data_IF_192295942464
#
_entry.id   IF_192295942464
#
_cell.length_a   1.000
_cell.length_b   1.000
_cell.length_c   1.000
_cell.angle_alpha   90.00
_cell.angle_beta   90.00
_cell.angle_gamma   90.00
#
_symmetry.space_group_name_H-M   'P 1'
#
loop_
_entity.id
_entity.type
_entity.pdbx_description
1 polymer ?
#
# COMPACT_ATOMS: atom_id res chain seq x y z
N UNK A 1 -28.35 -22.18 77.59
CA UNK A 1 -27.06 -21.38 77.53
C UNK A 1 -26.38 -21.92 76.34
N UNK A 2 -26.41 -21.53 75.24
CA UNK A 2 -24.96 -21.37 74.25
C UNK A 2 -24.44 -22.43 73.97
N UNK A 3 -24.23 -23.15 72.77
CA UNK A 3 -23.71 -22.48 71.71
C UNK A 3 -22.71 -23.99 71.70
N UNK A 4 -22.21 -24.47 70.49
CA UNK A 4 -22.22 -23.95 69.08
C UNK A 4 -22.29 -24.75 68.18
N UNK A 5 -22.75 -24.78 66.80
CA UNK A 5 -22.54 -25.79 65.71
C UNK A 5 -21.27 -25.25 64.89
N UNK A 6 -20.63 -26.16 64.67
CA UNK A 6 -19.58 -25.80 63.46
C UNK A 6 -19.75 -26.20 61.98
N UNK A 7 -20.38 -25.27 61.06
CA UNK A 7 -19.99 -25.89 59.78
C UNK A 7 -18.76 -25.35 59.41
N UNK A 8 -18.46 -26.27 58.33
CA UNK A 8 -17.64 -26.11 57.75
C UNK A 8 -18.12 -25.79 55.85
N UNK A 9 -17.86 -24.41 55.83
CA UNK A 9 -17.92 -24.52 54.20
C UNK A 9 -16.46 -24.28 53.02
N UNK A 10 -17.11 -24.91 52.29
CA UNK A 10 -15.78 -25.14 51.02
C UNK A 10 -16.28 -23.70 50.27
N UNK A 11 -15.03 -22.94 49.93
CA UNK A 11 -15.58 -22.13 49.25
C UNK A 11 -14.32 -22.09 48.15
N UNK A 12 -15.48 -22.79 46.84
CA UNK A 12 -14.68 -22.98 45.22
C UNK A 12 -14.57 -21.15 45.09
N UNK A 13 -12.93 -21.11 44.79
CA UNK A 13 -12.85 -20.21 44.39
C UNK A 13 -13.11 -20.36 42.75
N UNK A 14 -14.12 -19.47 41.92
CA UNK A 14 -13.86 -19.48 40.50
C UNK A 14 -12.88 -18.46 39.42
N UNK A 15 -11.75 -19.06 39.25
CA UNK A 15 -10.85 -18.00 38.92
C UNK A 15 -11.42 -17.79 37.38
N UNK A 16 -11.78 -16.59 37.10
CA UNK A 16 -12.27 -16.22 35.56
C UNK A 16 -10.92 -15.24 34.79
N UNK A 17 -10.37 -16.38 33.86
CA UNK A 17 -9.36 -16.13 32.95
C UNK A 17 -10.06 -14.83 32.29
N UNK A 18 -9.82 -13.73 32.17
CA UNK A 18 -10.00 -12.68 31.11
C UNK A 18 -9.28 -13.22 30.00
N UNK A 19 -9.03 -13.65 28.81
CA UNK A 19 -8.45 -13.61 27.90
C UNK A 19 -8.68 -12.33 27.51
N UNK A 20 -7.17 -11.39 27.37
CA UNK A 20 -6.77 -9.94 26.89
C UNK A 20 -6.92 -10.91 25.72
N UNK A 21 -7.25 -10.20 24.74
CA UNK A 21 -7.05 -9.97 23.19
C UNK A 21 -6.13 -9.06 23.06
N UNK A 22 -4.55 -9.43 22.70
CA UNK A 22 -4.03 -8.99 22.54
C UNK A 22 -4.46 -8.26 20.70
N UNK A 23 -4.77 -7.36 20.92
CA UNK A 23 -4.67 -6.17 19.68
C UNK A 23 -3.18 -6.29 19.41
N UNK A 24 -2.98 -7.14 17.94
CA UNK A 24 -1.86 -6.63 17.77
C UNK A 24 -1.57 -5.16 17.61
N UNK A 25 -0.21 -4.59 18.00
CA UNK A 25 0.22 -3.61 17.86
C UNK A 25 0.23 -2.82 16.40
N UNK A 26 -0.55 -2.27 16.03
CA UNK A 26 -0.28 -1.58 14.68
C UNK A 26 0.96 -0.90 14.28
N UNK A 27 1.60 -1.34 13.10
CA UNK A 27 2.81 -1.59 13.09
C UNK A 27 3.09 0.28 12.71
N UNK A 28 4.23 0.69 13.60
CA UNK A 28 5.03 2.08 13.66
C UNK A 28 5.55 2.12 12.28
N UNK A 29 5.97 3.61 11.75
CA UNK A 29 6.76 3.43 11.00
C UNK A 29 8.01 2.98 10.68
N UNK A 30 8.42 2.22 9.63
CA UNK A 30 9.47 1.22 9.36
C UNK A 30 10.80 2.46 9.53
N UNK A 31 10.39 3.80 9.44
CA UNK A 31 12.41 4.67 9.57
C UNK A 31 11.44 6.04 9.66
N UNK A 32 12.54 6.63 10.11
CA UNK A 32 12.09 8.51 11.25
C UNK A 32 11.56 8.94 9.24
N UNK A 33 10.84 10.21 9.96
CA UNK A 33 10.23 10.83 9.66
C UNK A 33 11.27 12.04 8.86
N UNK A 34 11.04 12.26 7.32
CA UNK A 34 12.01 13.38 6.57
C UNK A 34 12.40 14.54 7.97
N UNK A 35 13.17 15.81 7.29
CA UNK A 35 13.43 17.18 8.43
C UNK A 35 11.88 17.91 8.27
N UNK A 36 11.76 17.91 8.56
CA UNK A 36 10.36 19.61 8.99
C UNK A 36 8.85 18.26 8.92
N UNK A 37 9.01 17.31 8.69
CA UNK A 37 8.02 15.89 8.82
C UNK A 37 7.40 15.28 9.77
N UNK A 38 6.30 14.91 10.08
CA UNK A 38 6.10 14.36 10.93
C UNK A 38 4.98 13.21 10.34
N UNK A 39 5.20 11.91 11.00
CA UNK A 39 4.24 10.96 10.59
C UNK A 39 3.23 11.41 11.42
N UNK A 40 1.93 10.56 10.60
CA UNK A 40 0.30 11.21 10.42
C UNK A 40 0.12 9.60 10.13
N UNK A 41 -1.24 9.00 11.45
CA UNK A 41 -1.77 7.72 10.82
C UNK A 41 -3.03 8.35 9.87
N UNK A 42 -3.54 8.10 8.60
CA UNK A 42 -4.58 8.04 8.38
C UNK A 42 -5.13 6.38 8.41
N UNK A 43 -6.47 6.88 8.08
CA UNK A 43 -7.55 5.65 7.54
C UNK A 43 -8.77 6.06 7.43
N UNK A 44 -9.35 5.95 6.40
CA UNK A 44 -10.91 5.25 5.25
C UNK A 44 -10.99 4.52 5.31
N UNK A 45 -12.29 4.17 5.97
CA UNK A 45 -13.21 2.30 5.82
C UNK A 45 -13.97 2.77 4.40
N UNK A 46 -14.09 3.93 3.74
CA UNK A 46 -14.74 4.18 2.59
C UNK A 46 -14.11 4.03 1.81
N UNK A 47 -12.84 3.87 1.78
CA UNK A 47 -11.71 3.74 0.40
C UNK A 47 -11.02 2.71 0.61
N UNK A 48 -10.82 2.10 2.14
CA UNK A 48 -10.32 0.68 2.43
C UNK A 48 -9.51 0.84 2.89
N UNK A 49 -8.26 1.59 3.11
CA UNK A 49 -7.37 1.84 3.62
C UNK A 49 -6.66 2.49 4.65
N UNK A 50 -5.53 2.37 5.36
CA UNK A 50 -5.28 2.92 6.68
C UNK A 50 -3.05 2.79 6.37
N UNK A 51 -3.15 3.90 6.35
CA UNK A 51 -1.65 4.04 6.07
C UNK A 51 -0.84 5.12 6.88
N UNK A 52 0.62 5.31 7.48
CA UNK A 52 1.10 6.35 7.80
C UNK A 52 1.68 6.92 6.61
N UNK A 53 1.84 8.14 6.61
CA UNK A 53 2.28 9.49 5.74
C UNK A 53 3.07 10.73 6.54
N UNK A 54 3.30 11.11 5.77
CA UNK A 54 4.41 12.53 6.56
C UNK A 54 3.40 13.42 6.59
N UNK A 55 3.42 14.40 7.28
CA UNK A 55 2.67 15.68 6.83
C UNK A 55 3.92 16.48 7.42
N UNK A 56 4.43 17.39 6.33
CA UNK A 56 5.80 18.70 5.93
C UNK A 56 4.90 19.85 6.30
N UNK A 57 5.93 20.44 6.78
CA UNK A 57 5.80 22.40 6.60
C UNK A 57 7.11 22.87 6.50
N UNK A 58 7.27 22.91 4.87
CA UNK A 58 9.20 23.28 4.67
C UNK A 58 8.90 25.24 4.32
N UNK A 59 7.97 26.00 5.50
CA UNK A 59 7.72 27.22 5.69
C UNK A 59 7.48 27.85 4.25
N UNK A 60 7.64 27.87 2.91
CA UNK A 60 6.95 28.04 1.49
C UNK A 60 5.69 27.32 0.95
N UNK A 61 6.12 25.99 1.54
CA UNK A 61 5.45 24.62 1.22
C UNK A 61 4.92 23.98 1.92
N UNK A 62 3.51 23.61 2.46
CA UNK A 62 3.44 22.30 3.31
C UNK A 62 3.15 20.90 2.21
N UNK A 63 3.20 20.01 2.99
CA UNK A 63 2.57 18.84 2.58
C UNK A 63 1.64 18.06 3.24
N UNK A 64 0.77 17.73 2.69
CA UNK A 64 -0.18 16.40 3.32
C UNK A 64 -0.61 15.66 2.64
N UNK A 65 -1.46 14.53 3.23
CA UNK A 65 -2.16 13.48 2.41
C UNK A 65 -3.35 13.68 2.97
N UNK A 66 -4.85 13.30 1.96
CA UNK A 66 -6.02 13.37 1.70
C UNK A 66 -6.39 12.12 1.16
N UNK A 67 -7.29 11.90 1.73
CA UNK A 67 -8.38 10.63 0.92
C UNK A 67 -9.48 11.04 -0.45
N UNK A 68 -9.11 10.63 -1.62
CA UNK A 68 -9.39 11.41 -2.52
C UNK A 68 -9.97 10.22 -3.75
N UNK A 69 -11.24 9.97 -3.62
CA UNK A 69 -12.10 9.24 -4.72
C UNK A 69 -11.49 7.87 -4.01
N UNK A 70 -10.76 6.88 -4.72
CA UNK A 70 -10.24 5.63 -4.57
C UNK A 70 -8.63 5.50 -4.43
N UNK A 71 -8.25 6.46 -4.02
CA UNK A 71 -6.69 6.13 -3.04
C UNK A 71 -6.60 7.77 -1.85
N UNK A 72 -5.63 7.61 -1.44
CA UNK A 72 -4.43 8.19 -0.98
C UNK A 72 -3.39 8.62 -1.64
N UNK A 73 -4.20 10.81 -1.58
CA UNK A 73 -3.53 11.50 -2.88
C UNK A 73 -2.46 11.88 -1.55
N UNK A 74 -1.41 12.81 -2.45
CA UNK A 74 -0.76 13.85 -1.55
C UNK A 74 -1.46 15.11 -2.06
N UNK A 75 -1.25 16.26 -1.11
CA UNK A 75 -1.56 17.52 -1.53
C UNK A 75 -0.54 18.65 -1.17
N UNK A 76 0.07 19.22 -1.83
CA UNK A 76 0.14 20.73 -1.89
C UNK A 76 -0.07 21.91 -1.32
N UNK A 77 0.23 22.70 -0.56
CA UNK A 77 -0.66 24.04 -0.16
C UNK A 77 -0.61 25.26 -0.85
N UNK A 78 0.47 25.22 -2.29
CA UNK A 78 0.48 26.09 -3.01
C UNK A 78 -0.22 26.13 -4.38
N UNK A 79 -1.18 25.19 -4.57
CA UNK A 79 -2.31 24.69 -5.36
C UNK A 79 -2.11 23.28 -6.50
N UNK A 80 -2.51 23.00 -7.08
CA UNK A 80 -2.90 21.79 -7.62
C UNK A 80 -3.81 20.88 -7.27
N UNK A 81 -3.94 19.98 -7.97
CA UNK A 81 -5.22 18.79 -7.41
C UNK A 81 -4.27 17.79 -6.76
N UNK A 82 -4.96 17.41 -5.78
CA UNK A 82 -3.99 16.14 -4.95
C UNK A 82 -3.91 14.89 -5.83
N UNK A 83 -2.62 14.64 -5.71
CA UNK A 83 -1.82 13.70 -6.99
C UNK A 83 -1.92 11.91 -6.19
N UNK A 84 -2.84 11.02 -6.70
CA UNK A 84 -3.56 9.74 -6.09
C UNK A 84 -1.50 9.03 -5.68
N UNK A 85 -1.03 8.33 -4.92
CA UNK A 85 -0.27 7.43 -5.13
C UNK A 85 -0.30 6.74 -4.28
N UNK A 86 -1.63 6.22 -3.57
CA UNK A 86 -1.74 4.58 -3.47
C UNK A 86 -3.33 4.45 -3.91
N UNK A 87 -3.69 4.08 -5.18
CA UNK A 87 -5.21 3.70 -5.77
C UNK A 87 -5.41 2.09 -4.99
N UNK A 88 -6.70 2.11 -4.46
CA UNK A 88 -7.33 1.07 -4.55
C UNK A 88 -8.03 -0.08 -5.70
N UNK A 89 -8.40 -1.15 -5.96
CA UNK A 89 -9.04 -1.42 -7.09
C UNK A 89 -9.94 -2.60 -6.50
N UNK A 90 -11.24 -3.00 -6.69
CA UNK A 90 -11.42 -4.33 -6.47
C UNK A 90 -11.00 -5.42 -7.53
N UNK A 91 -10.57 -6.16 -7.00
CA UNK A 91 -10.82 -7.38 -7.66
C UNK A 91 -12.37 -8.10 -7.70
N UNK A 92 -12.66 -8.53 -8.87
CA UNK A 92 -14.39 -9.09 -9.03
C UNK A 92 -14.60 -9.96 -8.58
N UNK A 93 -16.04 -10.18 -8.66
CA UNK A 93 -16.25 -11.73 -7.91
C UNK A 93 -15.93 -12.65 -8.84
N UNK A 94 -15.18 -14.13 -8.63
CA UNK A 94 -14.41 -14.91 -9.27
C UNK A 94 -13.51 -14.19 -9.92
N UNK A 95 -12.91 -13.48 -9.88
CA UNK A 95 -11.36 -13.15 -10.33
C UNK A 95 -10.08 -12.86 -9.79
N UNK A 96 -9.04 -13.90 -10.03
CA UNK A 96 -7.87 -14.07 -9.09
C UNK A 96 -7.00 -12.54 -8.99
N UNK A 97 -6.36 -12.49 -7.65
CA UNK A 97 -5.98 -10.99 -8.11
C UNK A 97 -4.67 -10.36 -9.55
N UNK A 98 -4.23 -11.72 -9.82
CA UNK A 98 -3.34 -11.38 -11.21
C UNK A 98 -4.35 -11.54 -11.98
N UNK A 99 -5.52 -11.74 -12.52
CA UNK A 99 -6.35 -11.29 -13.48
C UNK A 99 -7.05 -9.86 -13.45
N UNK A 100 -6.96 -9.39 -11.89
CA UNK A 100 -7.24 -8.88 -11.95
C UNK A 100 -6.79 -7.22 -12.18
N UNK A 101 -5.11 -6.78 -12.05
CA UNK A 101 -4.17 -6.31 -12.33
C UNK A 101 -4.02 -5.96 -13.96
N UNK A 102 -4.10 -7.72 -14.72
CA UNK A 102 -3.72 -7.79 -16.08
C UNK A 102 -5.31 -6.87 -16.80
N UNK A 103 -6.46 -6.33 -16.11
CA UNK A 103 -7.55 -6.15 -16.44
C UNK A 103 -7.02 -4.76 -16.30
N UNK A 104 -6.41 -4.60 -15.35
CA UNK A 104 -6.08 -2.61 -14.94
C UNK A 104 -5.16 -2.21 -15.82
N UNK A 105 -4.17 -3.57 -16.73
CA UNK A 105 -3.42 -2.87 -17.27
C UNK A 105 -3.89 -2.66 -19.17
N UNK A 106 -4.98 -3.97 -18.96
CA UNK A 106 -5.93 -3.79 -20.65
C UNK A 106 -6.88 -2.44 -20.58
N UNK A 107 -7.49 -1.84 -19.03
CA UNK A 107 -8.38 -0.72 -18.87
C UNK A 107 -7.57 0.84 -18.87
N UNK A 108 -6.19 0.87 -18.52
CA UNK A 108 -5.28 2.32 -18.19
C UNK A 108 -4.35 2.25 -19.20
N UNK A 109 -4.02 1.37 -19.52
CA UNK A 109 -3.03 1.62 -20.19
C UNK A 109 -3.33 1.35 -22.15
N UNK A 110 -2.46 2.35 -22.95
CA UNK A 110 -2.84 2.28 -24.62
C UNK A 110 -3.00 0.53 -25.12
N UNK A 111 -3.10 -0.19 -26.20
CA UNK A 111 -3.77 -1.01 -26.37
C UNK A 111 -2.20 -1.53 -27.01
N UNK A 112 -1.77 -0.98 -27.90
CA UNK A 112 -0.19 -0.85 -28.32
C UNK A 112 0.76 -1.22 -27.68
N UNK A 113 0.64 -0.34 -26.27
CA UNK A 113 1.85 -1.04 -24.73
C UNK A 113 1.26 -2.30 -24.13
N UNK A 114 -0.34 -2.42 -23.82
CA UNK A 114 -0.61 -2.99 -22.98
C UNK A 114 -0.20 -4.80 -24.06
N UNK A 115 -0.73 -4.84 -25.09
CA UNK A 115 -0.13 -5.79 -25.56
C UNK A 115 1.11 -6.51 -25.77
N UNK A 116 1.94 -6.03 -25.47
CA UNK A 116 3.80 -5.90 -25.50
C UNK A 116 4.21 -5.92 -23.91
N UNK A 117 3.31 -6.17 -23.07
CA UNK A 117 3.58 -6.29 -21.52
C UNK A 117 3.33 -7.02 -20.70
N UNK A 118 3.74 -8.00 -19.75
CA UNK A 118 3.40 -8.81 -19.00
C UNK A 118 3.29 -8.28 -17.52
N UNK A 119 2.67 -9.30 -16.90
CA UNK A 119 2.87 -9.48 -15.34
C UNK A 119 3.84 -9.84 -15.01
N UNK A 120 4.64 -9.42 -14.14
CA UNK A 120 5.85 -9.78 -13.43
C UNK A 120 5.83 -9.68 -12.17
N UNK A 121 6.60 -10.76 -11.29
CA UNK A 121 7.05 -10.02 -9.74
C UNK A 121 7.85 -8.39 -9.41
N UNK A 122 7.63 -7.85 -8.65
CA UNK A 122 8.25 -6.89 -8.31
C UNK A 122 9.23 -7.27 -6.83
N UNK A 123 10.55 -7.52 -7.66
CA UNK A 123 11.16 -8.34 -6.68
C UNK A 123 11.80 -6.99 -5.71
N UNK A 124 12.14 -5.83 -5.72
CA UNK A 124 13.12 -4.63 -5.04
C UNK A 124 12.19 -4.71 -3.96
N UNK A 125 13.45 -4.04 -2.77
CA UNK A 125 12.95 -3.54 -1.10
C UNK A 125 12.01 -5.17 -0.46
N UNK A 126 11.79 -4.03 0.94
CA UNK A 126 11.31 -5.30 2.01
C UNK A 126 9.91 -5.61 1.16
N UNK A 127 9.14 -6.36 1.33
CA UNK A 127 7.90 -6.72 0.93
C UNK A 127 7.23 -7.45 2.66
N UNK A 128 5.79 -6.24 3.29
CA UNK A 128 5.80 -7.34 4.28
C UNK A 128 4.97 -8.68 3.99
N UNK A 129 4.93 -9.13 5.32
CA UNK A 129 4.56 -10.35 5.18
C UNK A 129 3.12 -10.56 4.92
N UNK A 130 2.82 -11.53 3.81
CA UNK A 130 1.93 -11.45 3.56
C UNK A 130 0.75 -10.78 2.07
N UNK A 131 1.84 -9.91 1.48
CA UNK A 131 1.88 -9.06 0.42
C UNK A 131 2.89 -9.37 -0.68
N UNK A 132 2.42 -10.00 -1.53
CA UNK A 132 2.75 -10.34 -2.82
C UNK A 132 3.08 -9.02 -3.89
N UNK A 133 3.79 -8.20 -4.25
CA UNK A 133 4.27 -7.35 -5.42
C UNK A 133 4.44 -7.70 -7.05
N UNK A 134 4.32 -7.40 -7.22
CA UNK A 134 3.91 -6.94 -9.28
C UNK A 134 4.18 -5.78 -10.22
N UNK A 135 4.60 -6.14 -11.06
CA UNK A 135 4.73 -4.85 -11.84
C UNK A 135 4.43 -5.25 -13.47
N UNK A 136 3.97 -4.23 -14.44
CA UNK A 136 4.10 -5.24 -15.75
C UNK A 136 5.60 -4.66 -16.61
N UNK A 137 6.37 -5.77 -17.05
CA UNK A 137 7.33 -5.68 -17.79
C UNK A 137 7.14 -5.79 -19.11
N UNK A 138 8.26 -5.21 -20.21
CA UNK A 138 8.06 -5.67 -21.62
C UNK A 138 8.22 -6.72 -21.99
N UNK A 139 7.77 -7.98 -22.79
CA UNK A 139 7.89 -8.62 -23.27
C UNK A 139 9.67 -8.89 -24.06
N UNK A 140 10.06 -10.05 -23.93
CA UNK A 140 11.37 -9.75 -24.50
C UNK A 140 11.61 -9.16 -26.14
N UNK A 141 10.98 -9.50 -26.92
CA UNK A 141 11.59 -8.82 -28.02
C UNK A 141 11.08 -7.56 -27.82
N UNK A 142 9.76 -6.75 -27.42
CA UNK A 142 10.28 -5.19 -27.22
C UNK A 142 10.74 -5.02 -26.03
N UNK A 143 11.79 -5.69 -25.02
CA UNK A 143 12.32 -5.17 -24.25
C UNK A 143 14.24 -4.82 -25.17
N UNK A 144 14.37 -5.71 -26.31
CA UNK A 144 15.35 -5.86 -27.02
C UNK A 144 15.01 -4.63 -27.96
N UNK A 145 14.11 -4.28 -28.65
CA UNK A 145 13.45 -2.99 -29.19
C UNK A 145 13.88 -1.52 -28.89
N UNK A 146 13.67 -1.97 -27.45
CA UNK A 146 13.82 -0.14 -26.27
C UNK A 146 15.16 -0.37 -25.87
N UNK A 147 15.99 -1.46 -25.98
CA UNK A 147 17.40 -1.38 -25.35
C UNK A 147 18.04 -0.81 -26.63
N UNK A 148 17.63 -0.98 -28.05
CA UNK A 148 18.43 -0.45 -29.52
C UNK A 148 18.11 1.12 -29.27
N UNK A 149 17.24 1.51 -28.60
CA UNK A 149 16.63 2.80 -28.63
C UNK A 149 17.30 4.00 -27.72
N UNK A 150 17.73 2.63 -26.65
CA UNK A 150 18.33 3.60 -25.39
C UNK A 150 19.60 4.55 -25.52
N UNK A 151 19.15 6.01 -25.28
CA UNK A 151 20.34 6.92 -24.88
C UNK A 151 20.67 7.05 -23.47
N UNK A 152 21.80 6.59 -23.25
CA UNK A 152 22.76 6.53 -22.11
C UNK A 152 22.35 8.31 -20.93
N UNK A 153 21.95 9.71 -21.85
CA UNK A 153 22.11 10.47 -21.14
C UNK A 153 20.56 10.97 -21.16
N UNK A 154 19.43 9.88 -21.13
CA UNK A 154 18.03 10.35 -21.08
C UNK A 154 17.66 9.09 -20.37
N UNK A 155 16.26 9.72 -19.34
CA UNK A 155 15.79 8.56 -18.92
C UNK A 155 14.57 8.14 -19.77
N UNK A 156 14.64 6.74 -20.28
CA UNK A 156 13.81 6.58 -21.04
C UNK A 156 12.37 6.58 -20.90
N UNK A 157 11.41 6.54 -21.69
CA UNK A 157 9.98 6.48 -21.58
C UNK A 157 9.85 5.16 -20.44
N UNK A 158 8.41 5.20 -19.72
CA UNK A 158 8.18 4.01 -19.17
C UNK A 158 7.62 2.82 -19.60
N UNK A 159 8.19 1.39 -20.14
CA UNK A 159 8.03 0.51 -21.00
C UNK A 159 7.38 0.03 -21.38
N UNK A 160 6.05 -0.14 -20.12
CA UNK A 160 4.90 -0.26 -19.83
C UNK A 160 3.83 0.59 -19.82
N UNK A 161 3.92 2.10 -20.02
CA UNK A 161 3.14 2.98 -19.83
C UNK A 161 3.06 3.24 -18.28
N UNK A 162 2.62 4.30 -17.86
CA UNK A 162 2.52 4.86 -16.34
C UNK A 162 2.04 3.72 -14.95
N UNK A 163 1.67 2.37 -15.61
CA UNK A 163 0.89 1.48 -14.99
C UNK A 163 1.72 0.03 -14.71
N UNK A 164 3.12 0.37 -15.49
CA UNK A 164 4.20 -0.82 -15.30
C UNK A 164 5.48 0.08 -14.52
N UNK A 165 6.70 -0.97 -14.88
CA UNK A 165 7.97 -0.23 -14.48
C UNK A 165 8.26 1.19 -15.13
N UNK A 166 8.43 1.95 -14.01
CA UNK A 166 8.75 3.16 -13.72
C UNK A 166 10.70 3.24 -14.07
N UNK A 167 11.18 3.46 -15.13
CA UNK A 167 12.52 3.85 -15.05
C UNK A 167 13.60 4.63 -14.12
N UNK A 168 12.85 6.25 -13.89
CA UNK A 168 13.04 6.87 -12.76
C UNK A 168 12.39 6.74 -11.35
N UNK A 169 11.57 6.11 -10.80
CA UNK A 169 10.79 5.98 -9.62
C UNK A 169 10.68 4.63 -9.10
N UNK A 170 10.18 4.55 -8.28
CA UNK A 170 9.44 3.64 -7.58
C UNK A 170 7.92 3.14 -7.79
N UNK A 171 7.51 2.01 -8.34
CA UNK A 171 6.21 1.85 -8.40
C UNK A 171 5.76 0.18 -8.78
N UNK A 172 4.75 -0.03 -7.94
CA UNK A 172 4.81 -1.53 -8.41
C UNK A 172 3.14 -2.03 -7.72
N UNK A 173 2.70 -2.54 -8.15
CA UNK A 173 1.47 -2.93 -7.56
C UNK A 173 1.32 -3.98 -6.14
N UNK A 174 0.31 -4.15 -5.17
CA UNK A 174 0.58 -4.84 -3.89
C UNK A 174 -0.77 -5.82 -4.29
N UNK A 175 -0.81 -6.65 -3.65
CA UNK A 175 -1.91 -7.78 -3.48
C UNK A 175 -1.75 -8.57 -2.03
N UNK A 176 -2.40 -7.34 -0.51
CA UNK A 176 -2.21 -8.31 0.29
C UNK A 176 -3.05 -9.51 0.70
N UNK A 177 -2.94 -10.68 1.33
CA UNK A 177 -3.21 -11.55 1.79
C UNK A 177 -4.52 -10.96 2.46
N UNK A 178 -5.70 -11.71 1.91
CA UNK A 178 -7.03 -11.53 2.94
C UNK A 178 -8.33 -11.55 2.39
N UNK A 179 -9.08 -11.23 3.54
CA UNK A 179 -10.56 -10.92 2.69
C UNK A 179 -10.82 -9.56 1.91
N UNK A 180 -9.63 -8.73 1.89
CA UNK A 180 -10.20 -6.81 1.61
C UNK A 180 -10.33 -6.92 -0.11
N UNK A 181 -10.05 -8.21 -0.91
CA UNK A 181 -10.56 -8.10 -2.11
C UNK A 181 -9.67 -7.28 -2.89
N UNK A 182 -9.17 -6.33 -2.96
CA UNK A 182 -8.51 -5.30 -3.37
C UNK A 182 -6.82 -5.77 -3.54
N UNK A 183 -6.71 -5.02 -4.94
CA UNK A 183 -5.25 -4.66 -5.37
C UNK A 183 -5.14 -3.31 -4.89
N UNK A 184 -3.58 -2.75 -4.61
CA UNK A 184 -3.15 -1.56 -4.60
C UNK A 184 -2.13 -1.14 -5.83
N UNK A 185 -2.28 -0.17 -6.15
CA UNK A 185 -1.20 0.60 -7.40
C UNK A 185 -0.67 1.35 -6.18
N UNK A 186 0.54 1.71 -5.94
CA UNK A 186 1.67 2.27 -5.39
C UNK A 186 2.65 3.10 -6.02
N UNK A 187 2.67 3.84 -5.80
CA UNK A 187 3.50 4.91 -6.58
C UNK A 187 4.46 5.54 -5.63
N UNK A 188 5.32 5.14 -4.74
CA UNK A 188 6.21 5.18 -4.06
C UNK A 188 7.13 6.84 -4.33
N UNK A 189 7.66 7.11 -6.17
CA UNK A 189 8.39 7.92 -6.61
C UNK A 189 9.58 7.84 -6.50
N UNK A 190 10.44 8.93 -7.00
CA UNK A 190 11.98 8.90 -6.52
C UNK A 190 12.70 9.03 -5.89
N UNK A 191 11.96 10.10 -4.84
CA UNK A 191 12.56 10.69 -3.78
C UNK A 191 12.11 10.06 -2.02
N UNK A 192 13.06 10.41 -1.45
CA UNK A 192 12.47 10.02 0.18
C UNK A 192 10.70 9.80 0.25
N UNK A 193 10.43 8.45 0.51
CA UNK A 193 8.64 8.42 0.41
C UNK A 193 8.50 9.01 1.57
N UNK A 194 7.25 9.69 1.20
CA UNK A 194 6.37 10.59 1.90
C UNK A 194 5.04 9.60 2.45
N UNK A 195 5.15 8.58 2.20
CA UNK A 195 4.15 7.68 2.96
C UNK A 195 4.89 6.37 3.52
N UNK A 196 4.93 5.97 4.54
CA UNK A 196 5.25 4.21 4.50
C UNK A 196 4.60 3.15 4.00
N UNK A 197 5.29 2.81 2.83
CA UNK A 197 4.65 1.80 1.68
C UNK A 197 4.88 0.43 2.59
N UNK A 198 5.43 -0.13 3.32
CA UNK A 198 5.76 -0.98 4.57
C UNK A 198 4.58 -1.49 5.41
N UNK A 199 3.38 -0.19 5.49
CA UNK A 199 2.45 0.19 6.49
C UNK A 199 0.97 -0.06 6.03
N UNK A 200 1.16 -0.12 4.69
CA UNK A 200 -0.03 -0.20 4.24
C UNK A 200 -1.03 -0.88 4.37
N UNK A 201 -2.62 -0.98 4.83
CA UNK A 201 -3.11 -1.88 5.36
C UNK A 201 -4.58 -1.95 4.88
N UNK A 202 -5.15 -3.09 3.82
CA UNK A 202 -6.41 -2.91 3.33
C UNK A 202 -7.49 -2.99 4.41
N UNK A 203 -8.60 -2.32 4.97
CA UNK A 203 -9.88 -2.15 6.05
C UNK A 203 -10.42 -3.12 5.12
N UNK A 204 -11.48 -3.65 5.74
CA UNK A 204 -12.90 -4.81 5.58
C UNK A 204 -13.96 -3.52 5.29
#
# INVERSE_FOLDING_TARGET
>A
MNSAVRSIAWACALSASATLSAVADEPAPSRPPIDKCVWEKLADKTVGLAAWAQRCDFGFRQIHFEFVGNALAIKYSDGGAADPLVELFDIKPGETAEAALQRLLLEKADKTVSDRCVLTPYTEGSVPAGVKRYTFSPVAAYAKELKALTNPDEVPEPPCGDWGEMPDGIQYFEVPAGEGQKVLFVRVGQDEPLFDEQTLRVLP
#
